data_IF_239041439266
#
_entry.id   IF_239041439266
#
_cell.length_a   1.000
_cell.length_b   1.000
_cell.length_c   1.000
_cell.angle_alpha   90.00
_cell.angle_beta   90.00
_cell.angle_gamma   90.00
#
_symmetry.space_group_name_H-M   'P 1'
#
loop_
_entity.id
_entity.type
_entity.pdbx_description
1 polymer ?
#
# COMPACT_ATOMS: atom_id res chain seq x y z
N UNK A 1 -1.04 -15.77 -16.35
CA UNK A 1 -0.16 -14.28 -15.72
C UNK A 1 -1.29 -13.25 -16.98
N UNK A 2 -2.32 -12.57 -16.06
CA UNK A 2 -2.92 -12.10 -16.75
C UNK A 2 -3.85 -11.24 -15.57
N UNK A 3 -3.88 -10.84 -14.50
CA UNK A 3 -4.60 -10.38 -13.84
C UNK A 3 -4.01 -8.83 -13.13
N UNK A 4 -2.67 -8.93 -12.75
CA UNK A 4 -2.21 -8.07 -11.92
C UNK A 4 -1.78 -6.49 -13.37
N UNK A 5 -1.91 -6.88 -14.56
CA UNK A 5 -1.66 -5.53 -15.32
C UNK A 5 -2.62 -5.03 -15.48
N UNK A 6 -4.06 -5.90 -15.95
CA UNK A 6 -5.45 -4.97 -16.09
C UNK A 6 -5.54 -3.92 -15.30
N UNK A 7 -5.27 -4.06 -13.72
CA UNK A 7 -4.99 -3.14 -12.15
C UNK A 7 -4.75 -1.91 -12.92
N UNK A 8 -3.10 -2.46 -12.86
CA UNK A 8 -2.57 -1.00 -13.35
C UNK A 8 -2.36 -0.18 -14.10
N UNK A 9 -2.94 -0.72 -15.43
CA UNK A 9 -2.99 0.04 -16.20
C UNK A 9 -4.49 0.72 -16.17
N UNK A 10 -5.41 0.85 -15.66
CA UNK A 10 -6.50 1.48 -15.09
C UNK A 10 -6.56 2.59 -14.14
N UNK A 11 -5.27 2.45 -13.35
CA UNK A 11 -4.76 3.02 -12.55
C UNK A 11 -4.05 4.19 -12.74
N UNK A 12 -3.63 4.04 -14.52
CA UNK A 12 -2.96 5.15 -15.11
C UNK A 12 -3.58 6.00 -16.07
N UNK A 13 -4.56 6.06 -15.56
CA UNK A 13 -5.56 7.08 -15.81
C UNK A 13 -6.18 7.83 -15.13
N UNK A 14 -6.45 7.86 -13.78
CA UNK A 14 -6.94 7.95 -13.00
C UNK A 14 -5.95 8.93 -12.38
N UNK A 15 -6.51 10.24 -11.46
CA UNK A 15 -5.87 11.61 -11.31
C UNK A 15 -5.28 11.15 -10.08
N UNK A 16 -4.51 11.98 -9.85
CA UNK A 16 -3.53 12.10 -8.07
C UNK A 16 -4.41 11.80 -7.33
N UNK A 17 -5.74 12.80 -7.15
CA UNK A 17 -6.82 12.38 -6.24
C UNK A 17 -7.15 11.22 -5.96
N UNK A 18 -7.66 10.68 -7.06
CA UNK A 18 -8.31 8.96 -6.84
C UNK A 18 -7.40 8.61 -6.72
N UNK A 19 -6.22 7.93 -7.18
CA UNK A 19 -5.19 7.25 -6.17
C UNK A 19 -4.86 7.44 -4.54
N UNK A 20 -5.27 8.22 -4.43
CA UNK A 20 -5.34 8.85 -3.16
C UNK A 20 -6.45 8.38 -2.25
N UNK A 21 -7.53 8.75 -2.76
CA UNK A 21 -9.06 8.40 -2.32
C UNK A 21 -9.29 6.60 -2.45
N UNK A 22 -8.16 6.12 -3.09
CA UNK A 22 -8.44 5.05 -3.37
C UNK A 22 -7.14 3.79 -1.89
N UNK A 23 -5.99 4.47 -2.18
CA UNK A 23 -5.31 3.80 -0.97
C UNK A 23 -5.57 4.30 0.36
N UNK A 24 -6.64 5.46 0.57
CA UNK A 24 -7.01 5.39 1.73
C UNK A 24 -8.24 4.75 2.41
N UNK A 25 -9.40 4.04 1.42
CA UNK A 25 -9.95 2.86 1.35
C UNK A 25 -9.10 1.71 1.67
N UNK A 26 -7.82 1.56 1.24
CA UNK A 26 -6.71 0.19 1.29
C UNK A 26 -6.55 0.21 2.71
N UNK A 27 -5.96 1.54 3.22
CA UNK A 27 -5.48 2.49 4.72
C UNK A 27 -7.06 1.58 5.50
N UNK A 28 -8.05 1.57 5.23
CA UNK A 28 -9.25 1.43 6.11
C UNK A 28 -9.30 -0.36 6.12
N UNK A 29 -9.57 -0.94 5.20
CA UNK A 29 -9.16 -2.18 4.69
C UNK A 29 -7.75 -2.74 5.33
N UNK A 30 -6.75 -2.44 5.81
CA UNK A 30 -5.95 -2.62 6.71
C UNK A 30 -6.07 -2.37 8.66
N UNK A 31 -7.17 -1.77 8.67
CA UNK A 31 -7.16 -1.32 9.59
C UNK A 31 -8.41 -2.27 10.37
N UNK A 32 -9.00 -2.99 9.32
CA UNK A 32 -10.41 -3.85 9.38
C UNK A 32 -9.51 -5.17 9.06
N UNK A 33 -7.86 -5.52 9.55
CA UNK A 33 -7.91 -6.71 9.32
C UNK A 33 -7.17 -7.09 7.98
N UNK A 34 -7.33 -6.11 6.81
CA UNK A 34 -6.14 -6.51 5.70
C UNK A 34 -4.89 -7.16 6.33
N UNK A 35 -4.23 -7.66 5.93
CA UNK A 35 -2.47 -7.83 5.81
C UNK A 35 -1.42 -6.70 5.51
N UNK A 36 -0.70 -6.37 5.91
CA UNK A 36 0.06 -4.91 5.69
C UNK A 36 0.64 -5.43 4.17
N UNK A 37 1.32 -6.31 4.11
CA UNK A 37 2.17 -7.08 3.18
C UNK A 37 1.24 -6.64 1.69
N UNK A 38 -0.14 -6.84 2.04
CA UNK A 38 -1.04 -6.56 0.52
C UNK A 38 -1.83 -5.26 0.61
N UNK A 39 -1.46 -4.40 1.65
CA UNK A 39 -1.51 -2.93 1.68
C UNK A 39 -0.68 -2.68 0.77
N UNK A 40 0.51 -2.49 0.97
CA UNK A 40 1.98 -2.52 0.80
C UNK A 40 1.74 -2.60 -1.11
N UNK A 41 1.87 -3.71 -1.36
CA UNK A 41 1.15 -4.42 -3.00
C UNK A 41 0.18 -3.36 -3.27
N UNK A 42 -0.76 -3.67 -3.09
CA UNK A 42 -1.84 -3.09 -4.22
C UNK A 42 -1.81 -1.09 -4.01
N UNK A 43 -1.54 -0.57 -3.46
CA UNK A 43 -0.68 0.86 -2.98
C UNK A 43 0.38 0.83 -4.13
N UNK A 44 1.21 0.04 -4.37
CA UNK A 44 2.20 0.51 -4.96
C UNK A 44 1.56 0.38 -6.97
N UNK A 45 0.48 -0.42 -6.78
CA UNK A 45 -0.04 -0.46 -8.56
C UNK A 45 -0.94 0.32 -8.41
N UNK A 46 -1.49 1.22 -7.49
CA UNK A 46 -2.53 2.46 -7.48
C UNK A 46 -1.70 3.89 -7.80
N UNK A 47 -0.96 3.75 -6.76
CA UNK A 47 0.21 5.14 -6.81
C UNK A 47 1.04 4.86 -8.63
N UNK A 48 1.67 3.17 -9.33
CA UNK A 48 1.80 3.29 -10.66
C UNK A 48 3.49 2.88 -9.95
N UNK A 49 4.31 3.47 -8.34
CA UNK A 49 5.30 3.21 -8.64
C UNK A 49 5.70 2.99 -6.90
N UNK A 50 6.24 2.27 -6.68
CA UNK A 50 7.16 2.08 -5.09
C UNK A 50 6.98 3.50 -4.05
N UNK A 51 7.70 4.27 -4.73
CA UNK A 51 8.18 6.01 -3.98
C UNK A 51 7.03 6.32 -4.22
N UNK A 52 5.83 6.93 -4.84
CA UNK A 52 4.66 7.15 -4.42
C UNK A 52 3.74 6.86 -3.61
N UNK A 53 3.49 5.41 -3.60
CA UNK A 53 2.79 4.75 -2.48
C UNK A 53 3.29 4.58 -0.85
N UNK A 54 4.91 4.69 -0.99
CA UNK A 54 5.27 5.18 0.24
C UNK A 54 5.19 6.23 0.55
N UNK A 55 5.11 7.86 0.25
CA UNK A 55 4.76 8.83 0.29
C UNK A 55 3.43 8.80 1.09
N UNK A 56 2.32 8.28 0.21
CA UNK A 56 0.94 7.99 0.52
C UNK A 56 0.78 7.37 1.81
N UNK A 57 1.11 6.53 1.35
CA UNK A 57 1.13 5.40 3.17
C UNK A 57 1.92 6.03 4.44
N UNK A 58 2.78 7.02 4.40
CA UNK A 58 3.30 7.74 5.48
C UNK A 58 2.13 9.02 5.67
N UNK A 59 1.65 9.49 4.48
CA UNK A 59 0.80 10.90 5.02
C UNK A 59 -0.62 10.13 5.42
N UNK A 60 -0.94 9.31 5.61
CA UNK A 60 -2.20 8.27 6.10
C UNK A 60 -2.10 7.30 7.26
N UNK A 61 -1.06 6.87 7.49
CA UNK A 61 -0.83 6.15 8.27
C UNK A 61 0.03 6.69 9.64
N UNK A 62 -0.04 6.09 10.79
CA UNK A 62 1.03 7.33 11.92
C UNK A 62 2.22 6.37 11.78
N UNK A 63 3.64 7.09 12.62
CA UNK A 63 4.50 6.03 12.71
C UNK A 63 4.28 4.52 13.44
N UNK A 64 3.50 4.82 14.36
CA UNK A 64 2.96 3.54 15.11
C UNK A 64 2.28 2.73 14.34
N UNK A 65 1.14 3.17 13.53
CA UNK A 65 0.63 2.29 12.70
C UNK A 65 1.33 1.76 11.87
N UNK A 66 2.51 2.23 11.39
CA UNK A 66 3.43 1.48 10.11
C UNK A 66 4.74 0.73 11.17
N UNK A 67 4.68 0.80 12.32
CA UNK A 67 5.46 -0.01 13.09
C UNK A 67 4.75 -1.31 13.79
N UNK A 68 3.72 -1.16 13.51
CA UNK A 68 2.59 -2.32 14.00
C UNK A 68 2.48 -2.81 12.69
N UNK A 69 2.41 -2.60 11.37
CA UNK A 69 2.31 -3.13 10.66
C UNK A 69 3.17 -3.75 9.95
N UNK A 70 4.84 -3.28 10.06
CA UNK A 70 5.97 -4.02 10.11
C UNK A 70 5.64 -5.51 11.02
N UNK A 71 5.46 -4.84 12.28
CA UNK A 71 5.84 -6.19 13.03
C UNK A 71 4.57 -7.43 13.25
N UNK A 72 3.10 -6.93 12.55
CA UNK A 72 2.54 -7.97 11.93
C UNK A 72 2.36 -8.94 11.15
N UNK A 73 3.61 -8.68 10.29
CA UNK A 73 4.47 -9.93 9.11
C UNK A 73 5.24 -10.66 10.01
N UNK A 74 5.99 -11.68 9.37
CA UNK A 74 6.99 -12.36 9.39
C UNK A 74 7.84 -12.51 8.55
N UNK A 75 8.98 -13.08 8.80
CA UNK A 75 9.73 -13.76 7.18
C UNK A 75 10.17 -12.46 6.65
N UNK A 76 10.46 -12.97 5.00
CA UNK A 76 10.36 -11.81 4.18
C UNK A 76 9.22 -11.29 3.77
N UNK A 77 8.34 -11.34 4.16
CA UNK A 77 6.92 -10.28 4.43
C UNK A 77 7.35 -9.05 5.21
N UNK A 78 7.65 -9.04 6.52
CA UNK A 78 8.14 -8.44 7.26
C UNK A 78 9.28 -7.63 6.96
N UNK A 79 10.21 -8.04 6.11
CA UNK A 79 11.06 -7.51 5.60
C UNK A 79 10.79 -6.88 4.82
N UNK A 80 9.68 -7.22 3.69
CA UNK A 80 9.15 -6.22 2.71
C UNK A 80 8.38 -4.96 2.98
N UNK A 81 7.71 -5.18 4.19
CA UNK A 81 7.01 -3.92 4.48
C UNK A 81 7.46 -3.34 5.10
N UNK A 82 8.84 -3.96 5.84
CA UNK A 82 9.84 -3.10 6.27
C UNK A 82 9.95 -1.87 5.57
N UNK A 83 10.81 -2.31 4.25
CA UNK A 83 11.86 -1.76 3.45
C UNK A 83 10.49 -0.66 2.56
N UNK A 84 9.16 -0.76 3.09
CA UNK A 84 8.04 0.37 2.42
C UNK A 84 7.75 1.08 3.52
N UNK A 85 7.40 0.43 4.54
CA UNK A 85 6.78 1.81 5.49
C UNK A 85 7.70 2.43 6.65
N UNK A 86 9.18 1.90 6.56
CA UNK A 86 9.97 2.47 7.53
C UNK A 86 11.14 2.96 6.41
#
# INVERSE_FOLDING_TARGET
MLKEDIGAAVYKTWSNQQKRDEIAKLVQGYRSGLPASILCKISESIAGNRKRARKYLHEMMSAEERQIAVHSESGDMMAFVRGYLL
#
